data_IF_265015241410
#
_entry.id   IF_265015241410
#
_cell.length_a   1.000
_cell.length_b   1.000
_cell.length_c   1.000
_cell.angle_alpha   90.00
_cell.angle_beta   90.00
_cell.angle_gamma   90.00
#
_symmetry.space_group_name_H-M   'P 1'
#
loop_
_entity.id
_entity.type
_entity.pdbx_description
1 polymer ?
#
# COMPACT_ATOMS: atom_id res chain seq x y z
N UNK A 1 12.75 -2.57 -21.40
CA UNK A 1 12.43 -1.67 -20.06
C UNK A 1 10.38 -1.70 -19.71
N UNK A 2 9.83 -2.60 -19.02
CA UNK A 2 8.50 -2.18 -19.23
C UNK A 2 8.27 -0.66 -18.20
N UNK A 3 7.26 0.37 -18.08
CA UNK A 3 7.79 1.29 -17.22
C UNK A 3 6.26 1.25 -16.92
N UNK A 4 6.28 2.04 -15.40
CA UNK A 4 5.21 2.22 -14.60
C UNK A 4 4.88 0.84 -13.96
N UNK A 5 5.44 0.08 -13.41
CA UNK A 5 5.21 -0.90 -12.61
C UNK A 5 6.02 -0.91 -11.32
N UNK A 6 5.35 -1.67 -10.23
CA UNK A 6 5.87 -1.91 -8.87
C UNK A 6 5.76 -3.25 -8.48
N UNK A 7 6.47 -3.78 -8.75
CA UNK A 7 6.44 -5.46 -7.97
C UNK A 7 7.48 -5.13 -6.93
N UNK A 8 6.37 -5.76 -5.47
CA UNK A 8 6.54 -5.94 -4.58
C UNK A 8 7.04 -7.17 -4.12
N UNK A 9 8.03 -7.67 -3.81
CA UNK A 9 8.38 -8.85 -3.35
C UNK A 9 8.43 -8.90 -1.18
N UNK A 10 7.56 -10.18 -0.88
CA UNK A 10 7.79 -10.36 0.60
C UNK A 10 8.96 -10.55 1.15
N UNK A 11 10.06 -11.12 -0.04
CA UNK A 11 11.65 -11.29 0.49
C UNK A 11 12.33 -11.10 -0.90
N UNK A 12 13.36 -11.05 -0.38
CA UNK A 12 14.64 -11.22 -1.27
C UNK A 12 14.52 -12.32 -1.94
N UNK A 13 15.15 -12.50 -3.43
CA UNK A 13 15.39 -13.77 -3.85
C UNK A 13 15.83 -14.96 -2.87
N UNK A 14 15.45 -15.78 -3.32
CA UNK A 14 16.17 -17.40 -2.15
C UNK A 14 16.00 -17.06 -0.52
N UNK A 15 15.11 -16.20 0.05
CA UNK A 15 15.33 -15.99 1.08
C UNK A 15 13.18 -16.44 1.75
N UNK A 16 13.30 -17.18 2.89
CA UNK A 16 12.03 -17.13 3.61
C UNK A 16 11.13 -16.35 3.72
N UNK A 17 9.78 -16.33 3.65
CA UNK A 17 9.07 -15.39 3.93
C UNK A 17 7.74 -15.89 4.88
N UNK A 18 8.09 -15.42 6.16
CA UNK A 18 7.57 -15.52 7.20
C UNK A 18 5.76 -15.24 7.45
N UNK A 19 5.51 -16.41 8.23
CA UNK A 19 4.15 -15.99 8.38
C UNK A 19 3.83 -16.59 9.96
N UNK A 20 2.79 -15.79 10.52
CA UNK A 20 2.09 -15.90 11.61
C UNK A 20 0.94 -16.86 11.50
N UNK A 21 0.99 -18.23 12.51
CA UNK A 21 0.03 -19.01 12.15
C UNK A 21 -1.63 -18.83 11.96
N UNK A 22 -2.12 -17.44 12.93
CA UNK A 22 -3.35 -16.92 12.69
C UNK A 22 -3.25 -16.08 11.80
N UNK A 23 -2.50 -14.98 11.48
CA UNK A 23 -2.55 -13.34 11.25
C UNK A 23 -2.02 -13.49 9.91
N UNK A 24 -1.83 -14.61 9.68
CA UNK A 24 -0.80 -14.60 7.78
C UNK A 24 0.24 -14.29 7.55
N UNK A 25 0.88 -13.38 6.76
CA UNK A 25 2.35 -13.28 6.66
C UNK A 25 2.98 -11.57 7.06
N UNK A 26 3.80 -12.01 7.59
CA UNK A 26 4.32 -10.67 8.10
C UNK A 26 4.51 -9.45 6.80
N UNK A 27 5.20 -9.42 5.76
CA UNK A 27 4.97 -9.25 5.09
C UNK A 27 3.44 -8.12 4.88
N UNK A 28 2.13 -9.16 4.40
CA UNK A 28 1.26 -8.62 4.67
C UNK A 28 0.15 -7.91 5.40
N UNK A 29 0.60 -8.34 6.35
CA UNK A 29 0.39 -7.45 7.47
C UNK A 29 0.50 -6.05 8.06
N UNK A 30 2.05 -6.22 7.56
CA UNK A 30 2.77 -4.92 7.52
C UNK A 30 2.25 -4.01 5.98
N UNK A 31 2.09 -4.62 5.39
CA UNK A 31 1.01 -4.30 4.13
C UNK A 31 -0.09 -3.25 3.98
N UNK A 32 -1.03 -4.05 4.94
CA UNK A 32 -2.42 -3.56 5.15
C UNK A 32 -2.42 -2.69 6.14
N UNK A 33 -1.57 -2.37 7.13
CA UNK A 33 -1.09 -1.73 8.65
C UNK A 33 -0.60 -0.13 7.90
N UNK A 34 0.16 -0.08 7.13
CA UNK A 34 0.62 0.60 6.58
C UNK A 34 -0.66 1.53 5.39
N UNK A 35 -0.81 1.08 4.32
CA UNK A 35 -1.66 1.62 3.46
C UNK A 35 -2.66 1.88 4.16
N UNK A 36 -3.81 0.86 5.09
CA UNK A 36 -4.97 1.58 6.08
C UNK A 36 -4.63 2.87 6.85
N UNK A 37 -3.23 3.42 7.21
CA UNK A 37 -3.10 4.20 8.23
C UNK A 37 -2.57 5.48 7.14
N UNK A 38 -1.11 5.15 6.14
CA UNK A 38 -0.75 6.29 5.19
C UNK A 38 -1.11 6.54 3.93
N UNK A 39 -2.26 5.66 3.53
CA UNK A 39 -2.75 5.68 1.74
C UNK A 39 -3.60 7.45 1.49
N UNK A 40 -3.93 7.88 2.31
CA UNK A 40 -3.85 9.58 1.61
C UNK A 40 -3.23 10.71 2.02
N UNK A 41 -1.96 10.27 2.46
CA UNK A 41 -1.02 11.51 2.65
C UNK A 41 0.38 11.18 2.01
N UNK A 42 0.74 9.57 2.09
CA UNK A 42 1.82 9.39 1.68
C UNK A 42 1.83 8.70 0.11
N UNK A 43 2.75 8.75 -0.65
CA UNK A 43 3.08 8.10 -1.77
C UNK A 43 3.59 6.62 -1.56
N UNK A 44 2.93 5.78 -2.63
CA UNK A 44 3.24 4.32 -2.62
C UNK A 44 5.14 4.16 -2.04
N UNK A 45 5.87 4.67 -2.37
CA UNK A 45 6.88 4.53 -2.73
C UNK A 45 7.26 4.52 -0.91
N UNK A 46 7.33 5.94 0.01
CA UNK A 46 7.65 6.12 0.88
C UNK A 46 6.58 5.23 2.02
N UNK A 47 5.47 4.61 1.64
CA UNK A 47 4.70 3.53 2.16
C UNK A 47 5.14 2.19 2.10
N UNK A 48 5.89 1.59 1.15
CA UNK A 48 6.86 0.57 1.02
C UNK A 48 8.25 0.68 1.74
N UNK A 49 8.63 2.02 1.96
CA UNK A 49 9.95 1.92 2.89
C UNK A 49 9.41 2.01 4.37
N UNK A 50 8.42 1.91 4.90
CA UNK A 50 7.56 1.92 6.16
C UNK A 50 7.20 0.53 6.30
N UNK A 51 7.01 -0.46 4.86
CA UNK A 51 6.29 -1.62 5.11
C UNK A 51 7.51 -2.52 5.28
N UNK A 52 8.94 -2.11 4.53
CA UNK A 52 10.86 -2.89 5.18
C UNK A 52 10.67 -2.51 6.03
N UNK A 53 10.44 -1.37 7.25
CA UNK A 53 11.07 -1.07 8.67
C UNK A 53 9.86 -2.02 9.19
N UNK A 54 8.70 -2.17 9.23
CA UNK A 54 7.88 -2.89 10.17
C UNK A 54 8.24 -4.59 10.01
N UNK A 55 8.37 -4.79 8.68
CA UNK A 55 8.45 -6.45 8.27
C UNK A 55 10.16 -6.83 9.15
N UNK A 56 11.27 -5.83 8.99
CA UNK A 56 11.68 -5.98 9.76
C UNK A 56 12.27 -6.10 11.23
N UNK A 57 11.26 -5.18 11.85
CA UNK A 57 10.99 -5.46 13.17
C UNK A 57 9.77 -6.55 13.48
N UNK A 58 9.18 -7.01 13.06
CA UNK A 58 8.21 -8.25 13.56
C UNK A 58 9.14 -9.51 13.23
N UNK A 59 10.26 -9.32 12.47
CA UNK A 59 11.17 -11.01 12.28
C UNK A 59 12.06 -10.67 13.33
N UNK A 60 12.74 -9.91 13.91
CA UNK A 60 13.50 -9.54 14.86
C UNK A 60 13.29 -9.92 16.45
N UNK A 61 11.83 -10.72 16.42
CA UNK A 61 11.50 -10.88 17.63
C UNK A 61 11.77 -12.09 18.25
N UNK A 62 11.62 -12.24 19.54
CA UNK A 62 12.08 -13.71 20.00
C UNK A 62 11.33 -14.79 19.72
N UNK A 63 11.27 -15.88 19.50
CA UNK A 63 12.94 -16.82 20.18
C UNK A 63 13.46 -16.98 19.04
N UNK A 64 12.99 -16.76 17.70
CA UNK A 64 14.36 -17.28 16.82
C UNK A 64 14.43 -16.07 15.61
N UNK A 65 15.96 -15.23 16.06
CA UNK A 65 16.26 -13.76 15.27
C UNK A 65 15.96 -14.13 14.08
N UNK A 66 14.86 -14.29 13.32
CA UNK A 66 14.55 -14.36 11.67
C UNK A 66 15.06 -12.85 11.31
N UNK A 67 15.28 -13.04 9.92
CA UNK A 67 15.16 -11.83 9.11
C UNK A 67 14.27 -11.85 7.94
N UNK A 68 13.51 -10.95 7.58
CA UNK A 68 13.27 -10.50 6.47
C UNK A 68 13.33 -9.37 5.93
N UNK A 69 13.61 -9.51 4.76
CA UNK A 69 13.84 -7.80 3.90
C UNK A 69 12.71 -7.86 2.88
N UNK A 70 11.35 -7.19 2.71
CA UNK A 70 11.09 -7.19 1.31
C UNK A 70 11.36 -6.53 0.49
N UNK A 71 11.32 -6.55 -0.87
CA UNK A 71 12.30 -5.91 -2.26
C UNK A 71 10.77 -5.40 -3.06
N UNK A 72 11.52 -4.37 -3.70
CA UNK A 72 10.60 -3.63 -4.18
C UNK A 72 11.24 -3.01 -5.57
N UNK A 73 10.31 -3.14 -6.77
CA UNK A 73 11.06 -2.81 -7.99
C UNK A 73 10.15 -1.92 -8.63
N UNK A 74 10.60 -0.79 -9.01
CA UNK A 74 10.24 0.46 -9.15
C UNK A 74 10.22 1.19 -10.35
N UNK A 75 9.54 1.13 -11.52
CA UNK A 75 9.79 1.42 -12.88
C UNK A 75 9.02 2.69 -12.60
N UNK A 76 8.15 3.07 -11.59
CA UNK A 76 7.00 3.95 -11.66
C UNK A 76 7.94 5.57 -12.08
N UNK A 77 7.33 6.39 -13.32
CA UNK A 77 7.52 7.74 -13.93
C UNK A 77 6.92 9.14 -12.68
N UNK A 78 6.26 8.45 -12.32
CA UNK A 78 5.52 9.43 -11.15
C UNK A 78 5.13 9.41 -9.94
N UNK A 79 5.13 9.90 -9.38
CA UNK A 79 4.43 9.67 -7.43
C UNK A 79 2.80 9.37 -7.75
N UNK A 80 2.46 7.88 -6.92
CA UNK A 80 1.64 7.03 -7.16
C UNK A 80 0.98 7.51 -5.16
N UNK A 81 -0.49 8.27 -5.92
CA UNK A 81 -1.40 8.35 -4.47
C UNK A 81 -2.72 7.88 -4.65
N UNK A 82 -3.08 7.31 -3.35
CA UNK A 82 -4.42 6.33 -4.08
C UNK A 82 -5.51 6.95 -3.51
N UNK A 83 -5.44 9.01 -3.10
CA UNK A 83 -6.68 9.56 -3.30
C UNK A 83 -6.34 11.00 -3.63
N UNK A 84 -5.34 11.52 -4.27
CA UNK A 84 -5.12 12.68 -4.31
C UNK A 84 -5.98 14.00 -4.52
N UNK A 85 -7.54 13.83 -4.70
CA UNK A 85 -8.51 14.63 -4.52
C UNK A 85 -8.74 15.05 -3.10
N UNK A 86 -8.47 14.81 -1.72
CA UNK A 86 -8.44 14.39 -0.33
C UNK A 86 -7.12 15.64 -0.47
N UNK A 87 -6.20 15.55 -1.25
CA UNK A 87 -4.93 16.52 -1.00
C UNK A 87 -5.33 17.64 -1.99
N UNK A 88 -6.33 17.86 -2.83
CA UNK A 88 -6.74 19.28 -3.65
C UNK A 88 -7.71 20.00 -2.94
N UNK A 89 -8.35 19.59 -1.72
CA UNK A 89 -9.68 20.21 -1.26
C UNK A 89 -8.90 20.91 -0.61
N UNK A 90 -7.76 21.59 -0.84
CA UNK A 90 -7.46 23.19 -0.41
C UNK A 90 -7.11 24.31 -1.73
N UNK A 91 -7.50 23.19 -3.16
CA UNK A 91 -7.16 24.16 -4.08
C UNK A 91 -8.87 24.25 -4.96
N UNK A 92 -9.90 23.83 -3.94
CA UNK A 92 -11.13 23.86 -4.78
C UNK A 92 -11.38 25.57 -4.80
N UNK A 93 -10.87 26.01 -5.61
CA UNK A 93 -11.49 27.59 -5.76
C UNK A 93 -11.58 27.44 -7.30
N UNK A 94 -11.05 26.02 -7.80
CA UNK A 94 -11.67 25.78 -9.64
C UNK A 94 -12.93 25.30 -9.84
N UNK A 95 -13.77 25.99 -9.67
CA UNK A 95 -15.40 25.47 -9.35
C UNK A 95 -15.81 23.92 -9.64
N UNK A 96 -15.32 22.99 -9.29
CA UNK A 96 -15.76 21.75 -9.34
C UNK A 96 -16.69 21.43 -8.15
N UNK A 97 -17.71 20.92 -8.19
CA UNK A 97 -18.69 20.49 -7.37
C UNK A 97 -18.43 19.83 -5.89
N UNK A 98 -18.75 20.56 -5.09
CA UNK A 98 -18.15 19.75 -3.57
C UNK A 98 -18.60 18.83 -3.10
N UNK A 99 -17.75 17.06 -3.49
CA UNK A 99 -18.16 16.02 -3.04
C UNK A 99 -18.79 16.22 -1.48
N UNK A 100 -19.84 16.05 -1.07
CA UNK A 100 -20.54 15.85 -0.06
C UNK A 100 -20.60 14.64 1.02
N UNK A 101 -19.32 15.24 1.53
CA UNK A 101 -18.83 14.22 2.75
C UNK A 101 -19.51 13.74 3.97
N UNK A 102 -21.55 14.07 3.90
CA UNK A 102 -22.27 13.50 4.71
C UNK A 102 -22.46 12.04 4.48
N UNK A 103 -22.43 11.89 3.21
CA UNK A 103 -22.80 10.08 3.13
C UNK A 103 -21.69 9.00 3.33
N UNK A 104 -22.28 8.14 4.06
CA UNK A 104 -21.70 6.87 4.33
C UNK A 104 -21.12 5.95 3.19
N UNK A 105 -19.92 6.09 3.13
CA UNK A 105 -19.22 5.48 2.29
C UNK A 105 -19.97 4.14 1.49
N UNK A 106 -20.83 4.48 0.93
CA UNK A 106 -21.22 3.01 -0.55
C UNK A 106 -20.18 2.39 -1.13
N UNK A 107 -20.66 1.34 -0.50
CA UNK A 107 -20.11 0.09 -0.82
C UNK A 107 -19.54 0.40 -2.79
N UNK A 108 -18.29 -0.18 -3.09
CA UNK A 108 -18.08 -0.69 -4.63
C UNK A 108 -17.94 -1.57 -4.23
N UNK A 109 -19.30 -2.15 -4.60
CA UNK A 109 -20.12 -4.13 -5.17
C UNK A 109 -20.51 -3.52 -6.40
N UNK A 110 -20.21 -3.28 -7.65
CA UNK A 110 -20.26 -3.09 -8.82
C UNK A 110 -19.26 -3.28 -9.62
N UNK A 111 -18.76 -4.50 -9.97
CA UNK A 111 -18.80 -5.16 -11.74
C UNK A 111 -20.06 -4.62 -12.58
N UNK A 112 -19.68 -3.77 -13.43
CA UNK A 112 -20.10 -3.64 -14.45
C UNK A 112 -19.48 -4.15 -15.47
N UNK A 113 -19.02 -4.68 -16.30
CA UNK A 113 -18.90 -5.22 -17.19
C UNK A 113 -19.39 -5.29 -18.16
N UNK A 114 -19.73 -4.37 -19.00
CA UNK A 114 -20.65 -4.42 -20.41
C UNK A 114 -20.05 -5.61 -21.28
N UNK A 115 -21.13 -6.42 -21.60
CA UNK A 115 -20.72 -7.68 -22.82
C UNK A 115 -20.60 -6.54 -24.19
N UNK A 116 -19.75 -6.26 -24.76
CA UNK A 116 -20.42 -6.55 -25.70
C UNK A 116 -19.98 -7.81 -27.08
#
# INVERSE_FOLDING_TARGET
>A
MKTNFLIAHATFAHFVSWRHHKYGTYFVQSLVEVLSKRACQEDILNMMTRVNDLVGKLCAGPPDHQTQTPVVECTLSKKFFFNPDFLIGNITDFGLPSLDMSQPRLKYTGLRVFWL
#
